data_IF_539917263687
#
_entry.id   IF_539917263687
#
_cell.length_a   1.000
_cell.length_b   1.000
_cell.length_c   1.000
_cell.angle_alpha   90.00
_cell.angle_beta   90.00
_cell.angle_gamma   90.00
#
_symmetry.space_group_name_H-M   'P 1'
#
loop_
_entity.id
_entity.type
_entity.pdbx_description
1 polymer ?
#
# COMPACT_ATOMS: atom_id res chain seq x y z
N UNK A 1 -28.99 -27.76 24.18
CA UNK A 1 -29.12 -26.10 24.89
C UNK A 1 -27.89 -26.43 25.45
N UNK A 2 -26.60 -25.47 24.83
CA UNK A 2 -26.97 -24.35 23.69
C UNK A 2 -25.63 -23.94 23.65
N UNK A 3 -25.53 -23.60 21.86
CA UNK A 3 -24.36 -22.78 21.13
C UNK A 3 -23.27 -22.52 21.12
N UNK A 4 -22.18 -23.58 21.02
CA UNK A 4 -21.63 -22.16 19.73
C UNK A 4 -21.21 -20.96 19.83
N UNK A 5 -19.31 -20.98 19.61
CA UNK A 5 -18.84 -19.49 20.20
C UNK A 5 -17.28 -19.61 19.69
N UNK A 6 -17.31 -20.36 18.70
CA UNK A 6 -15.58 -20.44 17.67
C UNK A 6 -15.74 -18.98 17.16
N UNK A 7 -15.34 -17.79 17.79
CA UNK A 7 -15.08 -17.09 16.87
C UNK A 7 -13.66 -17.50 16.10
N UNK A 8 -14.44 -17.62 15.10
CA UNK A 8 -13.74 -17.42 13.49
C UNK A 8 -12.49 -15.81 13.20
N UNK A 9 -11.71 -15.88 13.80
CA UNK A 9 -10.71 -14.78 13.12
C UNK A 9 -11.11 -14.32 12.01
N UNK A 10 -11.51 -13.21 11.79
CA UNK A 10 -11.86 -12.04 10.93
C UNK A 10 -10.29 -12.39 9.88
N UNK A 11 -10.35 -13.24 8.99
CA UNK A 11 -9.63 -13.59 8.31
C UNK A 11 -9.09 -12.06 7.11
N UNK A 12 -8.54 -11.46 7.97
CA UNK A 12 -8.07 -10.13 6.78
C UNK A 12 -6.89 -10.53 5.91
N UNK A 13 -7.57 -10.94 4.92
CA UNK A 13 -6.76 -10.98 3.92
C UNK A 13 -6.30 -10.36 3.40
N UNK A 14 -5.44 -9.92 3.81
CA UNK A 14 -4.45 -8.52 3.17
C UNK A 14 -4.03 -8.31 1.46
N UNK A 15 -4.70 -8.05 0.70
CA UNK A 15 -3.84 -8.20 -0.57
C UNK A 15 -2.61 -8.22 -0.27
N UNK A 16 -1.47 -8.60 -1.65
CA UNK A 16 -0.29 -8.85 -1.42
C UNK A 16 0.21 -7.71 -1.56
N UNK A 17 1.36 -7.43 -1.11
CA UNK A 17 2.41 -6.10 -1.53
C UNK A 17 3.33 -6.90 -2.60
N UNK A 18 3.51 -6.71 -4.13
CA UNK A 18 4.72 -6.74 -4.78
C UNK A 18 5.53 -5.59 -5.20
N UNK A 19 6.52 -5.87 -5.87
CA UNK A 19 7.55 -4.95 -6.24
C UNK A 19 7.16 -4.72 -7.77
N UNK A 20 6.98 -3.59 -8.21
CA UNK A 20 6.96 -3.23 -9.81
C UNK A 20 8.01 -2.28 -9.96
N UNK A 21 9.23 -2.52 -9.27
CA UNK A 21 10.46 -1.99 -10.12
C UNK A 21 11.31 -2.58 -10.44
N UNK A 22 11.07 -4.40 -9.91
CA UNK A 22 11.74 -4.97 -10.46
C UNK A 22 11.58 -6.22 -11.21
N UNK A 23 12.22 -6.66 -11.95
CA UNK A 23 11.72 -7.83 -13.26
C UNK A 23 10.88 -8.56 -12.57
N UNK A 24 11.64 -9.34 -11.07
CA UNK A 24 10.78 -10.53 -10.96
C UNK A 24 9.41 -10.21 -10.40
N UNK A 25 9.05 -9.34 -10.13
CA UNK A 25 7.78 -8.74 -9.10
C UNK A 25 7.44 -9.66 -8.08
N UNK A 26 8.94 -9.23 -7.00
CA UNK A 26 9.14 -10.07 -5.89
C UNK A 26 8.12 -9.71 -5.02
N UNK A 27 7.36 -10.45 -4.05
CA UNK A 27 6.32 -9.99 -3.11
C UNK A 27 7.17 -9.73 -1.79
N UNK A 28 7.11 -8.82 -1.31
CA UNK A 28 7.43 -7.88 -0.24
C UNK A 28 6.70 -8.57 1.03
N UNK A 29 5.42 -8.48 0.84
CA UNK A 29 4.21 -9.58 1.67
C UNK A 29 3.04 -10.30 1.14
N UNK A 30 2.31 -11.10 1.54
CA UNK A 30 2.78 -11.63 3.13
C UNK A 30 4.09 -12.20 3.37
N UNK A 31 4.68 -13.03 2.63
CA UNK A 31 5.74 -13.64 2.53
C UNK A 31 7.18 -13.19 1.60
N UNK A 32 7.62 -12.02 2.37
CA UNK A 32 8.53 -11.80 2.08
C UNK A 32 9.71 -12.71 1.14
N UNK A 33 9.90 -12.79 -0.28
CA UNK A 33 10.70 -13.55 -0.85
C UNK A 33 12.00 -13.65 -0.84
N UNK A 34 13.28 -14.82 -0.39
CA UNK A 34 14.69 -14.70 -0.86
C UNK A 34 15.04 -13.79 -1.68
N UNK A 35 13.99 -13.21 -3.02
CA UNK A 35 14.44 -12.51 -3.76
C UNK A 35 14.39 -11.03 -3.28
N UNK A 36 13.62 -10.38 -2.29
CA UNK A 36 13.25 -9.06 -2.08
C UNK A 36 14.80 -8.89 -1.28
N UNK A 37 15.92 -9.75 -0.98
CA UNK A 37 16.92 -9.18 -0.36
C UNK A 37 17.92 -8.86 -1.79
N UNK A 38 17.43 -9.16 -3.32
CA UNK A 38 18.29 -8.83 -4.25
C UNK A 38 17.69 -7.64 -4.85
N UNK A 39 16.56 -6.84 -4.52
CA UNK A 39 15.85 -6.43 -5.24
C UNK A 39 16.42 -5.04 -4.89
N UNK A 40 16.44 -4.22 -6.28
CA UNK A 40 17.48 -3.28 -6.23
C UNK A 40 17.17 -2.01 -5.30
N UNK A 41 18.54 -1.04 -4.62
CA UNK A 41 18.06 0.15 -3.88
C UNK A 41 16.84 0.91 -3.66
N UNK A 42 15.54 0.44 -4.94
CA UNK A 42 14.43 1.16 -4.62
C UNK A 42 13.41 0.26 -4.65
N UNK A 43 12.72 -0.10 -4.17
CA UNK A 43 11.33 -1.07 -3.86
C UNK A 43 10.26 -0.18 -3.79
N UNK A 44 9.64 -0.19 -5.37
CA UNK A 44 8.11 0.49 -5.26
C UNK A 44 7.16 -0.46 -5.21
N UNK A 45 5.90 -0.43 -4.53
CA UNK A 45 5.02 -1.33 -4.80
C UNK A 45 3.99 -0.50 -4.70
N UNK A 46 2.92 -1.07 -5.29
CA UNK A 46 1.25 -0.93 -5.46
C UNK A 46 0.57 -1.90 -4.08
N UNK A 47 -0.78 -0.96 -3.50
CA UNK A 47 -1.46 -1.52 -3.15
C UNK A 47 -2.90 -0.67 -2.49
N UNK A 48 -4.02 -1.62 -2.21
CA UNK A 48 -4.32 -3.20 -1.98
C UNK A 48 -3.96 -4.11 -3.91
N UNK A 49 -4.25 -3.46 -4.90
CA UNK A 49 -4.27 -3.98 -5.84
C UNK A 49 -3.25 -3.93 -6.72
N UNK A 50 -2.80 -4.44 -8.05
CA UNK A 50 -1.65 -3.49 -8.69
C UNK A 50 -2.71 -3.69 -10.17
N UNK A 51 -3.64 -2.81 -10.60
CA UNK A 51 -4.29 -2.19 -11.50
C UNK A 51 -3.28 -2.17 -12.48
N UNK A 52 -3.14 -2.51 -13.48
CA UNK A 52 -2.13 -2.25 -14.61
C UNK A 52 -1.76 -0.70 -14.70
N UNK A 53 -2.75 0.05 -15.09
CA UNK A 53 -3.50 1.44 -15.26
C UNK A 53 -2.54 2.14 -14.09
N UNK A 54 -3.39 1.54 -12.69
CA UNK A 54 -2.57 2.43 -11.67
C UNK A 54 -0.73 2.20 -11.48
N UNK A 55 -0.70 1.21 -11.46
CA UNK A 55 1.45 0.70 -11.96
C UNK A 55 1.48 1.79 -12.84
N UNK A 56 0.71 1.79 -14.12
CA UNK A 56 1.51 2.48 -15.01
C UNK A 56 2.10 4.07 -14.59
N UNK A 57 0.49 4.53 -14.14
CA UNK A 57 0.35 5.94 -13.93
C UNK A 57 1.35 6.51 -12.43
N UNK A 58 1.41 5.81 -11.33
CA UNK A 58 2.87 5.82 -10.46
C UNK A 58 4.39 5.42 -11.28
N UNK A 59 4.41 4.87 -12.04
CA UNK A 59 5.83 4.39 -12.63
C UNK A 59 6.28 5.98 -13.87
N UNK A 60 5.02 5.93 -14.92
CA UNK A 60 5.52 6.74 -16.06
C UNK A 60 4.97 8.34 -15.29
N UNK A 61 4.06 8.66 -14.88
CA UNK A 61 3.54 9.37 -13.87
C UNK A 61 4.67 10.40 -12.61
N UNK A 62 4.98 9.72 -11.61
CA UNK A 62 5.40 10.20 -11.06
C UNK A 62 7.21 9.73 -10.85
N UNK A 63 7.55 8.45 -10.92
CA UNK A 63 8.32 7.99 -10.46
C UNK A 63 10.04 8.61 -11.86
N UNK A 64 9.12 8.70 -12.77
CA UNK A 64 9.82 9.15 -14.12
C UNK A 64 10.41 10.42 -14.07
N UNK A 65 9.17 11.26 -13.43
CA UNK A 65 9.48 12.57 -13.48
C UNK A 65 9.89 13.34 -12.19
N UNK A 66 10.52 12.61 -11.10
CA UNK A 66 10.46 12.73 -9.83
C UNK A 66 11.90 12.00 -8.74
N UNK A 67 12.43 11.64 -9.84
CA UNK A 67 13.49 10.08 -9.18
C UNK A 67 14.50 10.59 -7.96
N UNK A 68 14.86 11.83 -8.16
CA UNK A 68 15.41 12.23 -6.74
C UNK A 68 14.48 12.36 -4.96
N UNK A 69 13.66 12.66 -5.07
CA UNK A 69 12.87 12.17 -3.68
C UNK A 69 12.45 10.78 -3.10
N UNK A 70 12.66 9.93 -3.67
CA UNK A 70 11.76 8.80 -3.34
C UNK A 70 13.07 7.47 -3.10
N UNK A 71 14.24 8.02 -3.02
CA UNK A 71 15.40 6.59 -2.87
C UNK A 71 15.55 5.75 -1.60
N UNK A 72 14.39 5.86 -0.64
CA UNK A 72 13.93 4.72 -0.23
C UNK A 72 12.92 3.71 0.00
N UNK A 73 12.78 3.62 -1.36
CA UNK A 73 11.51 2.87 -1.74
C UNK A 73 10.07 3.42 -0.73
N UNK A 74 9.09 3.23 -1.83
CA UNK A 74 7.22 3.70 -1.03
C UNK A 74 6.37 2.01 -2.03
N UNK A 75 5.63 2.28 -1.18
CA UNK A 75 3.96 1.77 -0.99
C UNK A 75 3.30 2.69 -1.63
N UNK A 76 2.84 2.53 -2.57
CA UNK A 76 1.77 3.58 -3.65
C UNK A 76 0.09 3.13 -3.16
N UNK A 77 -0.11 3.45 -1.75
CA UNK A 77 -1.96 2.76 -1.84
C UNK A 77 -2.41 3.64 -2.82
N UNK A 78 -3.14 2.91 -3.65
CA UNK A 78 -5.06 2.86 -3.96
C UNK A 78 -6.16 3.41 -2.89
N UNK A 79 -5.90 4.67 -2.11
CA UNK A 79 -6.89 5.46 -1.37
C UNK A 79 -8.33 5.15 -2.11
N UNK A 80 -8.86 4.54 -3.01
CA UNK A 80 -10.49 5.20 -4.05
C UNK A 80 -10.91 4.10 -2.90
N UNK A 81 -12.29 4.50 -3.29
CA UNK A 81 -14.01 4.00 -2.45
C UNK A 81 -14.25 2.88 -2.75
N UNK A 82 -13.12 2.17 -4.24
CA UNK A 82 -13.35 1.14 -4.40
C UNK A 82 -13.01 0.35 -3.27
N UNK A 83 -11.63 0.45 -2.39
CA UNK A 83 -10.82 -0.36 -1.82
C UNK A 83 -11.50 -0.06 -0.33
N UNK A 84 -12.76 0.74 0.16
CA UNK A 84 -12.68 1.69 1.38
C UNK A 84 -12.90 0.50 2.55
N UNK A 85 -13.15 -0.86 2.63
CA UNK A 85 -13.53 -2.15 3.27
C UNK A 85 -12.05 -1.70 3.67
N UNK A 86 -10.84 -2.25 3.39
CA UNK A 86 -9.41 -1.79 4.20
C UNK A 86 -8.88 -1.25 4.74
N UNK A 87 -9.34 0.42 4.60
CA UNK A 87 -9.57 1.35 5.46
C UNK A 87 -10.10 1.35 6.46
N UNK A 88 -11.37 0.65 7.10
CA UNK A 88 -11.96 0.51 8.01
C UNK A 88 -11.46 0.88 9.70
N UNK A 89 -10.31 0.27 9.64
CA UNK A 89 -9.40 -0.47 10.66
C UNK A 89 -7.84 0.21 10.34
N UNK A 90 -7.34 0.22 11.57
CA UNK A 90 -5.77 0.36 11.60
C UNK A 90 -4.71 -0.72 10.89
N UNK A 91 -5.60 -1.86 11.04
CA UNK A 91 -4.81 -3.25 10.58
C UNK A 91 -4.11 -3.16 9.22
N UNK A 92 -4.27 -2.36 8.31
CA UNK A 92 -3.91 -2.07 6.60
C UNK A 92 -2.81 -1.14 6.92
N UNK A 93 -2.88 0.02 8.08
CA UNK A 93 -1.35 0.73 8.14
C UNK A 93 -0.48 -0.38 8.51
N UNK A 94 -0.83 -1.00 9.79
CA UNK A 94 0.03 -2.37 10.18
C UNK A 94 0.81 -2.67 9.47
N UNK A 95 -0.13 -3.57 8.79
CA UNK A 95 0.50 -4.69 7.52
C UNK A 95 1.62 -4.05 6.80
N UNK A 96 1.36 -2.85 5.84
CA UNK A 96 1.89 -2.13 5.49
C UNK A 96 3.64 -1.16 6.12
N UNK A 97 3.43 -0.81 7.56
CA UNK A 97 4.43 -0.66 8.06
C UNK A 97 5.62 -1.49 8.40
N UNK A 98 5.09 -2.96 8.47
CA UNK A 98 6.48 -3.77 8.60
C UNK A 98 6.91 -3.88 7.34
N UNK A 99 6.31 -3.45 6.53
CA UNK A 99 7.28 -3.71 4.81
C UNK A 99 8.79 -2.47 4.73
N UNK A 100 8.83 -1.32 6.57
CA UNK A 100 9.61 -0.58 6.19
C UNK A 100 9.47 0.47 4.87
N UNK A 101 8.65 -0.06 3.83
CA UNK A 101 8.87 1.27 2.57
C UNK A 101 7.72 2.50 3.08
N UNK A 102 7.97 3.77 2.93
CA UNK A 102 7.49 4.86 3.31
C UNK A 102 5.56 4.59 2.51
N UNK A 103 4.84 5.12 3.20
CA UNK A 103 3.21 4.94 2.81
C UNK A 103 2.91 6.34 1.83
N UNK A 104 2.26 6.01 0.62
CA UNK A 104 2.07 7.05 0.39
C UNK A 104 0.27 6.73 -0.51
N UNK A 105 -0.32 7.53 -0.22
CA UNK A 105 -1.78 7.54 -0.07
C UNK A 105 -1.76 8.11 -1.76
N UNK A 106 -2.75 7.81 -2.81
CA UNK A 106 -3.23 8.00 -4.07
C UNK A 106 -4.77 8.10 -3.71
N UNK A 107 -4.63 9.33 -3.17
CA UNK A 107 -6.76 9.48 -2.74
C UNK A 107 -7.31 9.68 -3.97
N UNK A 108 -8.53 9.40 -3.82
CA UNK A 108 -9.46 9.88 -4.48
C UNK A 108 -10.32 11.27 -4.08
N UNK A 109 -11.41 11.62 -4.72
CA UNK A 109 -12.12 12.72 -4.39
C UNK A 109 -13.16 12.82 -3.48
N UNK A 110 -13.30 11.00 -2.82
CA UNK A 110 -14.74 10.54 -2.31
C UNK A 110 -14.13 10.46 -0.91
N UNK A 111 -12.81 10.05 -0.26
CA UNK A 111 -12.01 9.39 0.58
C UNK A 111 -10.66 10.61 1.01
N UNK A 112 -10.96 12.14 0.90
CA UNK A 112 -10.05 12.79 0.68
C UNK A 112 -10.30 12.95 2.58
N UNK A 113 -11.42 13.12 3.12
CA UNK A 113 -11.51 13.06 4.47
C UNK A 113 -11.10 11.89 5.47
N UNK A 114 -11.25 10.91 5.04
CA UNK A 114 -10.88 9.76 5.31
C UNK A 114 -9.04 10.02 5.23
N UNK A 115 -8.36 9.85 4.44
CA UNK A 115 -7.06 10.12 4.06
C UNK A 115 -6.65 11.25 5.04
N UNK A 116 -6.78 12.54 4.80
CA UNK A 116 -6.69 13.53 6.01
C UNK A 116 -6.79 12.93 7.21
N UNK A 117 -7.76 12.44 8.21
CA UNK A 117 -7.95 11.24 9.16
C UNK A 117 -6.95 10.94 9.52
N UNK A 118 -6.44 9.93 8.48
CA UNK A 118 -5.08 8.81 8.75
C UNK A 118 -3.77 9.61 9.06
N UNK A 119 -3.64 10.62 8.01
CA UNK A 119 -2.44 11.58 8.09
C UNK A 119 -2.37 12.18 9.10
N UNK A 120 -3.44 12.73 9.46
CA UNK A 120 -3.12 13.48 10.75
C UNK A 120 -2.82 12.67 11.93
N UNK A 121 -3.71 11.79 11.72
CA UNK A 121 -3.52 11.11 13.44
C UNK A 121 -1.85 9.68 13.32
N UNK A 122 -2.02 9.28 11.94
CA UNK A 122 -0.92 8.77 11.74
C UNK A 122 0.54 9.25 10.99
N UNK A 123 2.15 9.52 12.11
CA UNK A 123 2.72 9.67 11.34
C UNK A 123 3.61 8.54 10.11
N UNK A 124 3.22 7.08 10.30
CA UNK A 124 3.36 6.10 8.93
C UNK A 124 3.63 6.75 7.71
N UNK A 125 2.20 7.45 7.23
CA UNK A 125 1.82 8.17 6.24
C UNK A 125 2.88 9.46 5.96
N UNK A 126 3.74 8.87 4.58
CA UNK A 126 4.84 9.50 4.11
C UNK A 126 4.15 11.08 3.68
N UNK A 127 3.34 11.06 2.69
CA UNK A 127 2.37 11.84 1.50
C UNK A 127 1.16 11.41 1.10
N UNK A 128 0.49 12.07 1.06
CA UNK A 128 -1.09 12.34 0.01
C UNK A 128 -0.67 12.77 -1.28
N UNK A 129 -1.27 12.08 -2.07
CA UNK A 129 -1.54 12.85 -3.64
C UNK A 129 -2.97 13.33 -3.79
N UNK A 130 -3.47 13.80 -4.10
CA UNK A 130 -5.13 14.28 -4.38
C UNK A 130 -5.07 14.43 -6.39
N UNK A 131 -5.63 13.18 -6.72
CA UNK A 131 -6.11 13.56 -8.13
C UNK A 131 -6.95 14.47 -7.83
N UNK A 132 -6.64 15.72 -8.79
CA UNK A 132 -7.21 17.12 -9.17
C UNK A 132 -8.96 16.57 -9.76
#
# INVERSE_FOLDING_TARGET
>A
MDKEGTMKSLNNNFARVTCMSCPSHCEVKPNASLQVSFCQEYCFCTWPEASRYFSLGIMEGLLKQQYHYLYLGCVFVDFSISYLRFFTDKKWLDYLYETKLKIVLVCDRHLRPLANYWYKHHKDIFLIIYQQ
#
